data_IF_262259177061
#
_entry.id   IF_262259177061
#
_cell.length_a   1.000
_cell.length_b   1.000
_cell.length_c   1.000
_cell.angle_alpha   90.00
_cell.angle_beta   90.00
_cell.angle_gamma   90.00
#
_symmetry.space_group_name_H-M   'P 1'
#
loop_
_entity.id
_entity.type
_entity.pdbx_description
1 polymer ?
#
# COMPACT_ATOMS: atom_id res chain seq x y z
N UNK A 1 -22.40 -2.96 5.47
CA UNK A 1 -22.28 -2.69 4.13
C UNK A 1 -21.14 -3.39 4.22
N UNK A 2 -20.87 -4.94 2.94
CA UNK A 2 -19.73 -5.50 2.54
C UNK A 2 -18.97 -4.62 1.51
N UNK A 3 -17.82 -4.34 2.42
CA UNK A 3 -16.20 -4.05 1.81
C UNK A 3 -15.78 -5.02 1.14
N UNK A 4 -15.48 -5.44 -0.63
CA UNK A 4 -14.99 -6.32 -0.86
C UNK A 4 -13.56 -5.88 -1.72
N UNK A 5 -12.57 -6.36 -1.59
CA UNK A 5 -11.43 -6.51 -2.21
C UNK A 5 -11.63 -7.89 -3.07
N UNK A 6 -11.19 -7.46 -4.30
CA UNK A 6 -11.06 -8.30 -5.68
C UNK A 6 -9.70 -9.10 -5.70
N UNK A 7 -8.60 -8.46 -4.73
CA UNK A 7 -7.17 -9.16 -5.13
C UNK A 7 -6.54 -8.52 -3.60
N UNK A 8 -6.15 -9.75 -3.02
CA UNK A 8 -5.98 -9.34 -1.88
C UNK A 8 -4.44 -10.75 -2.07
N UNK A 9 -3.49 -10.33 -2.83
CA UNK A 9 -1.90 -11.12 -3.30
C UNK A 9 -2.52 -12.36 -3.44
N UNK A 10 -3.68 -12.82 -3.61
CA UNK A 10 -4.18 -14.36 -3.97
C UNK A 10 -4.48 -14.79 -5.23
N UNK A 11 -3.30 -14.69 -5.99
CA UNK A 11 -2.99 -14.90 -7.51
C UNK A 11 -3.27 -15.95 -8.19
N UNK A 12 -3.85 -16.85 -9.19
CA UNK A 12 -4.32 -18.12 -9.34
C UNK A 12 -2.83 -18.42 -9.53
N UNK A 13 -2.27 -19.68 -9.12
CA UNK A 13 -0.94 -20.24 -9.55
C UNK A 13 -0.59 -20.64 -11.14
N UNK A 14 -1.74 -21.49 -11.67
CA UNK A 14 -1.71 -21.42 -12.70
C UNK A 14 -1.35 -19.78 -14.20
N UNK A 15 -1.23 -18.80 -12.93
CA UNK A 15 -1.27 -17.60 -14.20
C UNK A 15 0.14 -16.91 -13.95
N UNK A 16 0.42 -17.57 -12.97
CA UNK A 16 1.87 -17.75 -12.74
C UNK A 16 2.91 -18.37 -13.51
N UNK A 17 2.30 -19.56 -13.33
CA UNK A 17 2.96 -20.72 -14.40
C UNK A 17 3.09 -20.35 -16.22
N UNK A 18 2.46 -19.74 -16.48
CA UNK A 18 1.81 -19.95 -17.96
C UNK A 18 2.65 -18.56 -18.10
N UNK A 19 2.63 -17.26 -17.26
CA UNK A 19 2.88 -16.30 -18.19
C UNK A 19 3.82 -14.78 -16.94
N UNK A 20 3.90 -15.59 -15.48
CA UNK A 20 4.30 -14.78 -14.78
C UNK A 20 3.77 -14.17 -14.03
N UNK A 21 2.45 -14.19 -14.02
CA UNK A 21 1.55 -13.47 -13.82
C UNK A 21 1.64 -11.77 -13.81
N UNK A 22 1.63 -11.01 -12.73
CA UNK A 22 2.05 -9.59 -13.14
C UNK A 22 2.91 -9.23 -13.40
N UNK A 23 4.19 -9.96 -13.86
CA UNK A 23 4.76 -9.57 -15.17
C UNK A 23 4.82 -9.33 -16.23
N UNK A 24 3.43 -9.94 -16.39
CA UNK A 24 2.87 -10.00 -17.83
C UNK A 24 1.58 -9.05 -18.54
N UNK A 25 1.82 -7.80 -19.33
CA UNK A 25 0.23 -7.44 -19.46
C UNK A 25 -0.71 -8.18 -19.99
N UNK A 26 -0.37 -9.82 -20.06
CA UNK A 26 -1.83 -10.50 -20.01
C UNK A 26 -2.81 -10.59 -19.05
N UNK A 27 -2.23 -10.26 -17.60
CA UNK A 27 -2.93 -10.71 -16.56
C UNK A 27 -3.99 -9.13 -16.24
N UNK A 28 -3.95 -8.11 -16.90
CA UNK A 28 -4.52 -7.17 -17.34
C UNK A 28 -6.15 -7.54 -18.00
N UNK A 29 -6.19 -8.14 -18.52
CA UNK A 29 -7.64 -8.96 -19.39
C UNK A 29 -7.83 -10.12 -18.34
N UNK A 30 -7.12 -11.10 -17.30
CA UNK A 30 -7.91 -12.10 -16.14
C UNK A 30 -8.33 -11.41 -15.70
N UNK A 31 -7.84 -10.46 -14.86
CA UNK A 31 -7.92 -9.49 -13.79
C UNK A 31 -9.14 -9.11 -14.20
N UNK A 32 -9.30 -7.78 -15.33
CA UNK A 32 -11.03 -7.82 -15.84
C UNK A 32 -11.92 -8.72 -16.01
N UNK A 33 -11.65 -9.48 -16.50
CA UNK A 33 -12.71 -10.62 -17.17
C UNK A 33 -12.92 -11.62 -15.54
N UNK A 34 -12.21 -11.34 -14.40
CA UNK A 34 -12.30 -12.23 -12.95
C UNK A 34 -13.22 -10.89 -12.16
N UNK A 35 -13.06 -9.68 -12.43
CA UNK A 35 -13.61 -8.36 -11.63
C UNK A 35 -15.30 -8.41 -12.22
N UNK A 36 -15.32 -8.51 -13.18
CA UNK A 36 -16.36 -8.49 -14.64
C UNK A 36 -17.27 -9.43 -13.67
N UNK A 37 -16.97 -11.00 -13.45
CA UNK A 37 -17.60 -12.16 -12.76
C UNK A 37 -18.35 -11.74 -11.66
N UNK A 38 -17.08 -11.16 -10.40
CA UNK A 38 -17.56 -10.47 -9.09
C UNK A 38 -19.21 -9.58 -9.56
N UNK A 39 -18.71 -8.44 -10.03
CA UNK A 39 -19.34 -7.68 -10.05
C UNK A 39 -20.89 -8.11 -10.81
N UNK A 40 -20.58 -9.25 -11.79
CA UNK A 40 -22.21 -9.87 -12.01
C UNK A 40 -23.08 -10.67 -11.23
N UNK A 41 -22.39 -11.44 -10.39
CA UNK A 41 -22.55 -11.92 -9.20
C UNK A 41 -23.07 -11.82 -8.12
N UNK A 42 -22.75 -10.88 -7.56
CA UNK A 42 -22.15 -9.96 -6.23
C UNK A 42 -22.48 -8.83 -6.00
N UNK A 43 -22.73 -7.68 -7.42
CA UNK A 43 -22.76 -6.18 -7.31
C UNK A 43 -24.95 -5.68 -7.22
N UNK A 44 -25.70 -6.87 -7.17
CA UNK A 44 -26.85 -7.08 -6.44
C UNK A 44 -26.73 -6.23 -5.06
N UNK A 45 -26.02 -6.88 -4.25
CA UNK A 45 -25.22 -6.49 -2.89
C UNK A 45 -24.20 -5.63 -2.65
N UNK A 46 -23.15 -6.01 -2.95
CA UNK A 46 -22.06 -5.61 -2.34
C UNK A 46 -21.87 -4.02 -3.18
N UNK A 47 -21.64 -3.05 -2.12
CA UNK A 47 -21.76 -1.67 -2.88
C UNK A 47 -20.82 -1.14 -3.04
N UNK A 48 -19.25 -1.47 -2.55
CA UNK A 48 -18.27 -1.27 -1.90
C UNK A 48 -17.08 -1.99 -2.32
N UNK A 49 -16.22 -1.75 -4.17
CA UNK A 49 -15.81 -2.80 -3.48
C UNK A 49 -14.04 -1.94 -4.38
N UNK A 50 -13.17 -2.93 -3.72
CA UNK A 50 -11.79 -2.27 -3.75
C UNK A 50 -11.09 -3.23 -4.68
N UNK A 51 -9.91 -2.88 -5.84
CA UNK A 51 -9.56 -3.81 -6.68
C UNK A 51 -8.37 -4.43 -6.35
N UNK A 52 -7.81 -3.60 -5.60
CA UNK A 52 -6.35 -4.05 -4.83
C UNK A 52 -6.18 -3.98 -3.81
N UNK A 53 -5.56 -4.83 -2.99
CA UNK A 53 -4.73 -4.52 -1.55
C UNK A 53 -2.91 -4.32 -1.78
N UNK A 54 -3.05 -3.13 -1.42
CA UNK A 54 -1.49 -2.51 -1.16
C UNK A 54 -0.50 -2.91 -2.61
N UNK A 55 -0.89 -2.66 -3.39
CA UNK A 55 0.49 -2.61 -5.01
C UNK A 55 1.57 -2.72 -4.27
N UNK A 56 1.80 -1.73 -3.52
CA UNK A 56 3.23 -1.25 -3.07
C UNK A 56 4.00 -2.79 -2.17
N UNK A 57 2.68 -3.07 -1.11
CA UNK A 57 3.58 -4.10 -0.35
C UNK A 57 3.44 -5.79 -1.25
N UNK A 58 2.60 -6.04 -2.51
CA UNK A 58 2.93 -6.80 -3.25
C UNK A 58 3.87 -6.79 -4.08
N UNK A 59 4.06 -5.84 -4.59
CA UNK A 59 5.46 -5.33 -5.60
C UNK A 59 6.62 -5.79 -4.67
N UNK A 60 6.93 -4.78 -3.82
CA UNK A 60 8.25 -4.83 -3.01
C UNK A 60 8.40 -6.19 -2.52
N UNK A 61 7.58 -6.84 -1.46
CA UNK A 61 7.11 -8.12 -0.83
C UNK A 61 7.38 -9.14 -1.80
N UNK A 62 6.71 -9.28 -3.17
CA UNK A 62 7.30 -10.51 -3.72
C UNK A 62 7.96 -10.54 -4.91
N UNK A 63 8.58 -9.32 -5.30
CA UNK A 63 9.77 -8.75 -6.21
C UNK A 63 10.67 -8.43 -5.90
N UNK A 64 10.92 -8.26 -4.77
CA UNK A 64 12.12 -7.04 -4.16
C UNK A 64 13.22 -7.33 -2.78
N UNK A 65 12.47 -8.18 -2.00
CA UNK A 65 13.20 -8.83 -1.11
C UNK A 65 12.30 -10.58 -0.43
N UNK A 66 11.28 -11.01 -1.27
CA UNK A 66 10.82 -12.05 -1.80
C UNK A 66 10.51 -12.91 -0.32
N UNK A 67 9.59 -11.86 0.75
CA UNK A 67 9.13 -12.39 1.57
C UNK A 67 7.68 -12.75 1.29
N UNK A 68 7.41 -12.44 0.37
CA UNK A 68 5.94 -12.51 -0.46
C UNK A 68 6.17 -13.85 -1.50
N UNK A 69 4.64 -14.43 -1.84
CA UNK A 69 4.40 -14.73 -3.07
C UNK A 69 5.08 -13.98 -4.20
N UNK A 70 5.11 -14.36 -5.29
CA UNK A 70 6.14 -15.76 -5.95
C UNK A 70 7.99 -15.95 -5.19
N UNK A 71 8.31 -15.03 -4.65
CA UNK A 71 9.21 -15.21 -3.43
C UNK A 71 10.11 -14.80 -4.48
N UNK A 72 10.39 -13.73 -5.43
CA UNK A 72 11.43 -13.57 -6.83
C UNK A 72 12.54 -12.11 -6.22
N UNK A 73 13.57 -12.30 -6.48
CA UNK A 73 14.67 -11.40 -6.53
C UNK A 73 15.43 -11.43 -7.27
N UNK A 74 16.65 -10.07 -6.90
CA UNK A 74 17.64 -10.75 -7.54
C UNK A 74 18.84 -11.32 -6.68
N UNK A 75 19.55 -12.47 -7.97
CA UNK A 75 20.50 -13.27 -6.98
C UNK A 75 21.51 -12.37 -5.78
N UNK A 76 21.96 -11.28 -6.16
CA UNK A 76 23.22 -10.87 -5.43
C UNK A 76 22.68 -10.33 -4.08
N UNK A 77 21.31 -10.16 -3.93
CA UNK A 77 20.67 -10.60 -2.57
C UNK A 77 20.98 -11.19 -1.54
N UNK A 78 21.53 -12.66 -1.73
CA UNK A 78 21.39 -14.15 -1.07
C UNK A 78 20.35 -14.30 -0.66
N UNK A 79 19.16 -14.17 -0.67
CA UNK A 79 17.89 -14.01 -0.10
C UNK A 79 17.18 -15.54 -0.42
N UNK A 80 17.39 -16.32 -0.81
CA UNK A 80 16.98 -17.84 -1.09
C UNK A 80 15.76 -17.54 -2.11
N UNK A 81 15.93 -16.81 -3.18
CA UNK A 81 14.68 -16.55 -4.14
C UNK A 81 14.23 -17.62 -5.24
N UNK A 82 13.48 -17.66 -5.64
CA UNK A 82 13.27 -18.20 -7.19
C UNK A 82 13.60 -17.73 -8.35
N UNK A 83 14.49 -16.81 -8.26
CA UNK A 83 15.47 -15.32 -9.57
C UNK A 83 14.52 -14.31 -9.35
N UNK A 84 14.95 -13.92 -10.32
CA UNK A 84 15.04 -12.67 -10.78
C UNK A 84 15.43 -11.45 -10.55
N UNK A 85 14.33 -10.52 -10.52
CA UNK A 85 15.21 -8.86 -10.91
C UNK A 85 14.61 -7.85 -10.06
N UNK A 86 15.03 -7.60 -8.52
CA UNK A 86 14.50 -6.50 -8.02
C UNK A 86 14.59 -5.13 -8.18
N UNK A 87 15.56 -4.73 -9.28
CA UNK A 87 15.95 -3.15 -9.76
C UNK A 87 14.66 -3.05 -11.13
N UNK A 88 14.15 -4.07 -11.34
CA UNK A 88 12.96 -3.93 -12.62
C UNK A 88 11.58 -4.80 -12.19
N UNK A 89 11.41 -5.98 -11.77
CA UNK A 89 10.15 -6.62 -11.75
C UNK A 89 9.37 -5.52 -10.59
N UNK A 90 9.61 -4.99 -9.58
CA UNK A 90 8.35 -4.71 -8.94
C UNK A 90 8.04 -3.29 -9.36
N UNK A 91 8.39 -2.76 -10.29
CA UNK A 91 7.99 -1.90 -11.40
C UNK A 91 6.94 -2.35 -12.34
N UNK A 92 7.78 -3.23 -13.54
CA UNK A 92 6.38 -4.34 -14.11
C UNK A 92 5.24 -4.71 -13.34
N UNK A 93 5.21 -4.96 -12.24
CA UNK A 93 4.29 -5.62 -10.91
C UNK A 93 3.21 -4.37 -11.09
N UNK A 94 3.78 -3.26 -10.09
CA UNK A 94 3.28 -2.21 -9.88
C UNK A 94 2.21 -1.56 -10.95
N UNK A 95 3.08 -1.95 -12.17
CA UNK A 95 2.60 -1.18 -13.59
C UNK A 95 1.47 -1.77 -14.29
N UNK A 96 1.40 -3.20 -14.11
CA UNK A 96 0.77 -4.20 -14.66
C UNK A 96 -1.00 -3.76 -13.25
N UNK A 97 -0.28 -3.88 -12.33
CA UNK A 97 -1.33 -3.46 -11.19
C UNK A 97 -2.08 -2.17 -11.49
N UNK A 98 -1.70 -1.29 -11.63
CA UNK A 98 -2.21 -0.23 -12.47
C UNK A 98 -3.18 -0.42 -13.16
N UNK A 99 -2.38 -0.64 -14.64
CA UNK A 99 -3.30 -1.29 -15.91
C UNK A 99 -4.73 -2.18 -15.63
N UNK A 100 -4.67 -2.97 -14.79
CA UNK A 100 -5.72 -4.05 -14.34
C UNK A 100 -6.51 -3.65 -12.93
N UNK A 101 -6.12 -2.64 -12.58
CA UNK A 101 -6.90 -1.46 -11.83
C UNK A 101 -7.88 -0.81 -12.27
N UNK A 102 -7.72 0.10 -13.63
CA UNK A 102 -7.95 1.05 -14.34
C UNK A 102 -9.04 0.48 -15.72
N UNK A 103 -8.36 -1.02 -16.17
CA UNK A 103 -9.37 -2.12 -16.43
C UNK A 103 -10.90 -2.40 -16.34
N UNK A 104 -10.69 -2.64 -14.64
CA UNK A 104 -11.65 -3.24 -13.77
C UNK A 104 -12.67 -2.26 -13.21
N UNK A 105 -12.34 -0.99 -12.95
CA UNK A 105 -12.95 0.22 -12.40
C UNK A 105 -13.36 1.31 -13.94
N UNK A 106 -12.80 1.03 -14.97
CA UNK A 106 -13.66 1.43 -16.69
C UNK A 106 -14.85 0.38 -16.57
N UNK A 107 -14.69 -0.53 -16.68
CA UNK A 107 -15.89 -2.10 -16.92
C UNK A 107 -16.81 -1.61 -15.96
N UNK A 108 -16.42 -1.36 -14.68
CA UNK A 108 -17.37 -1.20 -13.51
C UNK A 108 -18.42 0.01 -13.77
N UNK A 109 -17.64 1.38 -13.92
CA UNK A 109 -17.95 2.64 -14.27
C UNK A 109 -19.36 2.48 -15.44
N UNK A 110 -19.05 1.83 -16.34
CA UNK A 110 -19.24 1.85 -17.67
C UNK A 110 -20.91 1.45 -17.99
N UNK A 111 -20.61 -0.06 -17.03
CA UNK A 111 -21.46 -0.92 -17.09
C UNK A 111 -22.27 -1.67 -15.93
N UNK A 112 -22.36 -1.43 -14.66
CA UNK A 112 -22.19 -1.72 -13.39
C UNK A 112 -22.79 -0.66 -12.26
N UNK A 113 -22.20 0.41 -12.83
CA UNK A 113 -22.13 1.65 -11.50
C UNK A 113 -23.63 1.92 -11.44
N UNK A 114 -24.54 2.24 -12.80
CA UNK A 114 -25.62 2.84 -13.24
C UNK A 114 -26.55 2.09 -12.33
N UNK A 115 -26.42 0.95 -12.57
CA UNK A 115 -27.63 -0.14 -11.90
C UNK A 115 -27.04 -0.47 -10.95
N UNK A 116 -25.92 -0.75 -10.17
CA UNK A 116 -25.54 -1.05 -8.90
C UNK A 116 -25.60 -0.01 -7.79
N UNK A 117 -25.56 0.87 -8.39
CA UNK A 117 -25.29 2.15 -7.35
C UNK A 117 -24.23 1.89 -6.05
N UNK A 118 -23.13 1.28 -6.77
CA UNK A 118 -21.99 0.95 -5.57
C UNK A 118 -20.59 2.17 -6.12
N UNK A 119 -19.66 2.07 -5.12
CA UNK A 119 -18.53 2.56 -5.36
C UNK A 119 -17.55 1.56 -5.35
N UNK A 120 -16.60 2.19 -6.29
CA UNK A 120 -15.01 1.48 -6.43
C UNK A 120 -14.29 2.12 -5.96
N UNK A 121 -12.66 1.81 -5.50
CA UNK A 121 -11.56 2.82 -5.07
C UNK A 121 -10.51 1.14 -5.41
N UNK A 122 -9.27 1.88 -4.45
CA UNK A 122 -8.31 0.93 -4.42
C UNK A 122 -7.59 0.91 -3.38
N UNK A 123 -6.91 0.32 -2.28
CA UNK A 123 -6.30 0.40 -1.05
C UNK A 123 -5.08 0.07 -1.47
N UNK A 124 -4.38 1.63 -0.96
CA UNK A 124 -2.75 1.95 -0.96
C UNK A 124 -2.43 1.77 0.40
N UNK A 125 -1.31 1.42 0.74
CA UNK A 125 -0.76 1.50 2.68
C UNK A 125 0.47 2.29 1.79
N UNK A 126 0.54 3.33 3.41
CA UNK A 126 2.00 3.98 3.60
C UNK A 126 2.12 4.14 4.83
N UNK A 127 3.32 4.20 5.36
CA UNK A 127 3.53 4.66 6.65
C UNK A 127 3.91 5.84 6.67
N UNK A 128 4.19 7.21 7.57
CA UNK A 128 4.42 8.32 7.65
C UNK A 128 6.28 8.41 8.08
N UNK A 129 5.97 9.38 7.02
CA UNK A 129 8.10 9.79 7.35
C UNK A 129 7.87 11.04 7.63
N UNK A 130 8.84 11.35 9.13
CA UNK A 130 9.46 11.68 9.60
C UNK A 130 10.97 12.48 9.41
N UNK A 131 11.34 13.61 9.07
CA UNK A 131 12.73 13.66 8.42
C UNK A 131 13.68 13.48 9.96
N UNK A 132 14.82 13.00 9.75
CA UNK A 132 15.93 12.69 10.71
C UNK A 132 16.41 14.16 11.50
N UNK A 133 16.48 14.85 11.01
CA UNK A 133 16.34 16.09 11.01
C UNK A 133 16.01 17.36 9.94
N UNK A 134 15.96 18.76 10.69
CA UNK A 134 15.20 19.75 9.85
C UNK A 134 15.82 20.14 8.89
N UNK A 135 17.00 19.61 8.66
CA UNK A 135 17.65 19.65 7.17
C UNK A 135 16.85 19.15 5.59
N UNK A 136 16.88 20.46 4.81
CA UNK A 136 16.13 20.45 3.72
C UNK A 136 16.58 18.87 2.81
N UNK A 137 17.52 17.91 3.08
CA UNK A 137 17.69 17.08 2.01
C UNK A 137 17.10 15.84 2.86
N UNK A 138 17.04 15.95 4.22
CA UNK A 138 16.25 15.17 5.24
C UNK A 138 14.36 15.27 4.83
N UNK A 139 14.21 16.35 4.49
CA UNK A 139 12.87 16.50 4.24
C UNK A 139 12.52 16.21 2.81
N UNK A 140 13.29 16.43 1.95
CA UNK A 140 13.49 15.97 0.58
C UNK A 140 13.30 14.28 0.47
N UNK A 141 13.65 13.74 1.46
CA UNK A 141 13.99 12.33 1.43
C UNK A 141 12.42 11.54 1.68
N UNK A 142 12.13 12.07 2.79
CA UNK A 142 10.41 12.14 3.44
C UNK A 142 9.00 12.03 1.99
N UNK A 143 9.66 13.34 1.14
CA UNK A 143 9.02 13.27 0.31
C UNK A 143 8.78 12.22 -0.77
N UNK A 144 10.22 11.76 -1.07
CA UNK A 144 10.98 11.13 -2.00
C UNK A 144 10.23 9.34 -1.66
N UNK A 145 10.03 8.91 -0.19
CA UNK A 145 9.14 7.87 0.58
C UNK A 145 8.36 8.27 0.41
N UNK A 146 7.22 9.02 0.89
CA UNK A 146 5.62 9.39 0.22
C UNK A 146 4.90 8.94 -1.12
N UNK A 147 6.45 9.30 -2.23
CA UNK A 147 5.81 8.91 -3.34
C UNK A 147 5.76 7.62 -3.92
N UNK A 148 6.20 6.74 -3.18
CA UNK A 148 5.52 5.02 -3.46
C UNK A 148 4.33 4.60 -2.56
N UNK A 149 3.83 5.28 -2.09
CA UNK A 149 2.21 5.08 -2.01
C UNK A 149 1.30 4.92 -3.50
N UNK A 150 1.90 5.46 -4.27
CA UNK A 150 0.96 5.36 -5.90
C UNK A 150 0.08 6.20 -5.85
N UNK A 151 -0.40 7.34 -5.43
CA UNK A 151 -1.23 8.35 -5.30
C UNK A 151 -1.15 9.37 -6.43
N UNK A 152 -0.05 9.42 -6.99
CA UNK A 152 0.27 10.22 -8.26
C UNK A 152 -0.08 9.87 -9.42
N UNK A 153 0.00 8.14 -10.17
CA UNK A 153 -0.51 7.66 -11.25
C UNK A 153 -2.10 7.52 -10.99
N UNK A 154 -2.66 7.53 -9.69
CA UNK A 154 -4.03 7.77 -9.70
C UNK A 154 -4.83 9.47 -10.23
N UNK A 155 -3.77 9.93 -9.97
CA UNK A 155 -4.63 11.50 -9.80
C UNK A 155 -3.90 12.53 -10.99
N UNK A 156 -2.79 12.05 -11.49
CA UNK A 156 -1.75 13.03 -12.14
C UNK A 156 -1.85 12.16 -13.38
N UNK A 157 -2.01 10.65 -13.48
CA UNK A 157 -2.00 10.01 -14.84
C UNK A 157 -0.88 9.40 -15.24
N UNK A 158 0.20 9.62 -14.20
CA UNK A 158 1.99 9.25 -14.33
C UNK A 158 2.46 9.20 -12.84
N UNK A 159 3.65 8.29 -12.89
CA UNK A 159 4.18 8.15 -11.91
C UNK A 159 5.20 9.74 -10.78
N UNK A 160 5.48 9.99 -9.91
CA UNK A 160 5.80 10.60 -9.25
C UNK A 160 7.24 11.45 -10.01
N UNK A 161 7.36 12.67 -10.67
CA UNK A 161 8.80 12.89 -10.69
C UNK A 161 10.18 12.61 -10.54
N UNK A 162 10.00 12.25 -9.00
CA UNK A 162 11.00 11.59 -8.33
C UNK A 162 11.53 10.71 -8.74
N UNK A 163 10.31 9.10 -8.86
CA UNK A 163 10.36 8.11 -8.67
C UNK A 163 11.00 7.94 -10.98
N UNK A 164 10.42 8.54 -11.52
CA UNK A 164 10.55 9.12 -13.03
C UNK A 164 12.23 9.44 -13.53
N UNK A 165 12.77 10.20 -12.35
CA UNK A 165 14.07 10.48 -12.42
C UNK A 165 15.19 9.81 -12.08
N UNK A 166 14.29 8.89 -10.76
CA UNK A 166 15.81 8.15 -10.04
C UNK A 166 15.67 7.10 -10.74
N UNK A 167 14.66 6.42 -11.44
CA UNK A 167 14.34 5.30 -11.55
C UNK A 167 14.69 4.85 -13.37
N UNK A 168 14.62 6.16 -13.79
CA UNK A 168 14.82 6.04 -15.22
C UNK A 168 14.08 4.62 -16.35
N UNK A 169 14.99 4.87 -17.31
CA UNK A 169 14.28 3.80 -18.33
C UNK A 169 13.76 2.18 -17.56
N UNK A 170 13.65 1.57 -16.11
CA UNK A 170 13.45 0.57 -15.93
C UNK A 170 11.94 1.02 -15.03
N UNK A 171 11.49 2.31 -15.26
CA UNK A 171 10.30 2.44 -14.41
C UNK A 171 9.19 2.43 -16.25
N UNK A 172 8.24 1.94 -16.28
CA UNK A 172 7.50 1.71 -17.55
C UNK A 172 6.65 3.33 -17.29
N UNK A 173 6.47 3.60 -18.97
CA UNK A 173 5.91 4.35 -19.01
C UNK A 173 4.37 3.98 -19.41
N UNK A 174 3.54 5.16 -19.31
CA UNK A 174 2.06 5.03 -19.27
C UNK A 174 1.98 5.63 -20.89
N UNK A 175 1.17 4.95 -21.87
CA UNK A 175 0.52 5.59 -22.64
C UNK A 175 -0.77 6.74 -22.98
N UNK A 176 -0.54 7.73 -23.63
CA UNK A 176 -1.34 8.68 -23.69
C UNK A 176 -2.92 8.41 -23.00
N UNK A 177 -3.43 7.09 -23.77
CA UNK A 177 -4.76 6.65 -23.47
C UNK A 177 -4.73 5.67 -21.69
N UNK A 178 -3.54 5.07 -21.22
CA UNK A 178 -3.37 4.76 -20.11
C UNK A 178 -3.37 5.72 -19.02
N UNK A 179 -2.75 6.69 -19.47
CA UNK A 179 -2.80 8.13 -18.79
C UNK A 179 -3.58 8.76 -18.65
N UNK A 180 -4.67 8.67 -19.61
CA UNK A 180 -6.29 9.52 -19.37
C UNK A 180 -6.71 8.50 -18.40
N UNK A 181 -6.95 6.57 -18.17
CA UNK A 181 -7.94 6.03 -17.44
C UNK A 181 -7.57 6.22 -16.18
N UNK A 182 -6.40 5.91 -15.79
CA UNK A 182 -5.67 6.41 -14.61
C UNK A 182 -6.39 7.58 -13.97
N UNK A 183 -6.24 8.69 -14.27
CA UNK A 183 -6.60 9.99 -13.76
C UNK A 183 -8.43 9.89 -13.11
N UNK A 184 -8.27 10.05 -12.06
CA UNK A 184 -9.80 10.01 -11.05
C UNK A 184 -10.21 8.30 -10.95
N UNK A 185 -9.29 7.38 -11.33
CA UNK A 185 -9.73 6.25 -11.65
C UNK A 185 -10.05 5.60 -10.38
N UNK A 186 -11.03 6.39 -9.02
CA UNK A 186 -11.10 5.85 -7.67
C UNK A 186 -12.59 6.61 -7.62
N UNK A 187 -13.38 6.18 -6.69
CA UNK A 187 -14.62 6.80 -6.16
C UNK A 187 -14.37 7.23 -4.40
N UNK A 188 -13.72 6.38 -3.91
CA UNK A 188 -12.67 6.68 -2.47
C UNK A 188 -11.39 5.78 -2.61
N UNK A 189 -10.74 6.20 -1.55
CA UNK A 189 -9.28 5.39 -1.32
C UNK A 189 -9.66 4.94 -0.43
N UNK A 190 -8.81 3.53 -0.19
CA UNK A 190 -8.60 2.74 1.06
C UNK A 190 -7.44 2.79 1.21
N UNK A 191 -7.09 3.21 2.48
CA UNK A 191 -5.48 3.99 2.98
C UNK A 191 -5.54 2.92 4.32
N UNK A 192 -4.60 2.12 4.15
CA UNK A 192 -3.98 0.95 5.30
C UNK A 192 -2.80 1.83 5.97
N UNK A 193 -2.73 2.03 6.91
CA UNK A 193 -1.43 2.67 8.24
C UNK A 193 -1.49 1.44 9.33
N UNK A 194 -0.44 1.68 9.28
CA UNK A 194 0.28 0.88 10.69
C UNK A 194 1.50 1.64 11.57
N UNK A 195 2.18 2.61 10.92
CA UNK A 195 3.61 2.47 11.69
C UNK A 195 4.00 3.92 10.81
N UNK A 196 5.23 4.49 11.17
CA UNK A 196 5.70 5.84 11.00
C UNK A 196 7.42 5.56 10.72
N UNK A 197 8.22 5.87 10.27
CA UNK A 197 9.73 5.75 10.02
C UNK A 197 10.54 6.91 9.40
N UNK A 198 11.45 7.51 10.67
CA UNK A 198 12.27 8.79 10.20
C UNK A 198 12.89 8.19 8.74
N UNK A 199 13.01 9.30 7.88
CA UNK A 199 13.38 9.37 6.20
C UNK A 199 14.84 9.99 7.07
N UNK A 200 16.13 9.53 6.44
CA UNK A 200 17.71 10.33 6.28
C UNK A 200 18.00 10.01 4.60
N UNK A 201 18.78 10.97 4.45
CA UNK A 201 19.10 11.29 2.51
C UNK A 201 19.97 10.40 2.59
N UNK A 202 19.88 9.45 1.31
CA UNK A 202 20.93 8.65 1.40
C UNK A 202 21.84 8.88 -0.08
N UNK A 203 23.20 8.23 0.41
CA UNK A 203 24.30 8.74 -1.30
C UNK A 203 23.44 7.54 -2.21
N UNK A 204 23.91 8.59 -3.33
CA UNK A 204 23.33 8.29 -4.87
C UNK A 204 24.98 7.13 -5.79
N UNK A 205 24.50 5.75 -5.03
CA UNK A 205 25.11 5.10 -5.53
C UNK A 205 24.75 4.85 -7.41
N UNK A 206 25.94 4.36 -8.04
CA UNK A 206 26.24 3.82 -9.43
C UNK A 206 24.76 2.44 -9.43
N UNK A 207 24.38 2.82 -11.02
CA UNK A 207 22.98 2.10 -11.34
C UNK A 207 23.65 0.03 -11.35
N UNK A 208 24.49 -0.01 -11.54
CA UNK A 208 24.97 -1.46 -11.03
C UNK A 208 24.60 -1.93 -10.37
N UNK A 209 24.05 -1.46 -9.44
CA UNK A 209 23.43 -2.39 -8.15
C UNK A 209 22.10 -2.21 -7.76
N UNK A 210 21.44 -1.40 -9.29
CA UNK A 210 19.89 -1.01 -9.06
C UNK A 210 19.01 -2.23 -8.41
N UNK A 211 18.05 -1.65 -7.29
CA UNK A 211 17.46 -2.19 -6.88
C UNK A 211 15.87 -0.84 -6.42
N UNK A 212 14.64 -1.76 -6.14
CA UNK A 212 13.53 -1.01 -5.95
C UNK A 212 13.92 -0.59 -4.26
N UNK A 213 14.67 -1.03 -3.67
CA UNK A 213 14.77 -0.78 -2.42
C UNK A 213 15.41 0.33 -2.00
N UNK A 214 15.97 0.45 -2.84
CA UNK A 214 17.20 1.82 -2.77
C UNK A 214 17.48 2.98 -3.96
N UNK A 215 16.29 2.72 -4.60
CA UNK A 215 16.07 3.98 -5.69
C UNK A 215 15.13 5.21 -5.02
N UNK A 216 14.93 4.95 -4.11
CA UNK A 216 14.18 6.22 -2.49
C UNK A 216 15.42 7.44 -2.98
N UNK A 217 16.33 6.63 -2.82
CA UNK A 217 17.72 7.36 -2.09
C UNK A 217 17.23 8.06 -0.77
N UNK A 218 16.42 6.72 0.21
CA UNK A 218 16.19 7.74 1.34
C UNK A 218 16.62 6.19 2.65
N UNK A 219 17.34 6.46 3.07
CA UNK A 219 17.10 5.72 4.98
C UNK A 219 16.24 5.75 5.73
N UNK A 220 15.36 4.41 5.39
CA UNK A 220 14.39 4.26 6.44
C UNK A 220 14.33 3.74 7.61
N UNK A 221 14.50 4.38 8.64
CA UNK A 221 14.44 3.63 9.97
C UNK A 221 13.23 3.70 11.02
N UNK A 222 13.57 2.73 11.66
CA UNK A 222 12.31 3.16 13.06
C UNK A 222 13.68 3.35 14.59
N UNK A 223 15.15 3.38 13.99
CA UNK A 223 16.04 3.31 15.15
C UNK A 223 15.53 4.70 16.61
N UNK A 224 14.68 5.74 15.68
CA UNK A 224 14.78 6.49 16.82
C UNK A 224 13.37 7.24 17.29
N UNK A 225 12.54 6.10 16.91
CA UNK A 225 11.03 5.85 17.36
C UNK A 225 10.14 5.79 18.30
N UNK A 226 11.26 6.49 19.37
CA UNK A 226 10.76 6.76 20.68
C UNK A 226 10.23 7.89 20.70
N UNK A 227 8.74 8.11 20.90
CA UNK A 227 7.81 9.07 21.12
C UNK A 227 8.32 9.30 22.42
N UNK A 228 8.40 10.54 22.97
CA UNK A 228 9.16 10.94 24.23
C UNK A 228 7.92 10.43 25.86
N UNK A 229 7.49 9.94 25.40
CA UNK A 229 6.29 9.21 26.32
C UNK A 229 5.79 7.78 25.95
N UNK A 230 6.09 7.22 25.40
CA UNK A 230 5.26 5.26 25.03
C UNK A 230 6.06 4.44 25.69
N UNK A 231 5.26 3.92 26.63
CA UNK A 231 5.72 2.37 27.76
C UNK A 231 5.62 1.20 27.04
N UNK A 232 5.77 1.34 25.50
CA UNK A 232 6.17 -0.27 25.34
C UNK A 232 6.14 0.04 23.50
N UNK A 233 7.06 0.26 23.17
CA UNK A 233 7.22 1.02 21.46
C UNK A 233 7.28 0.12 20.09
N UNK A 234 7.19 -1.31 20.54
CA UNK A 234 7.44 -1.99 19.46
C UNK A 234 6.39 -3.35 19.42
N UNK A 235 5.96 -3.66 18.36
CA UNK A 235 5.08 -4.66 18.38
C UNK A 235 5.56 -5.82 18.32
N UNK A 236 4.96 -7.22 18.13
CA UNK A 236 5.83 -8.38 17.96
C UNK A 236 6.83 -8.42 16.29
N UNK A 237 6.19 -7.45 15.37
CA UNK A 237 6.43 -7.37 14.05
C UNK A 237 7.83 -6.65 14.02
N UNK A 238 9.07 -6.60 14.10
CA UNK A 238 10.53 -5.68 13.81
C UNK A 238 9.86 -4.39 12.77
N UNK A 239 8.93 -4.49 12.30
CA UNK A 239 8.81 -3.51 11.54
C UNK A 239 7.64 -2.50 11.97
N UNK A 240 6.58 -2.77 12.96
CA UNK A 240 5.98 -1.85 13.17
C UNK A 240 5.75 -1.24 14.59
N UNK A 241 5.94 0.18 14.70
CA UNK A 241 6.32 0.79 16.23
C UNK A 241 5.13 1.69 15.83
N UNK A 242 4.60 1.63 17.07
CA UNK A 242 3.59 2.62 17.49
C UNK A 242 4.03 4.09 17.38
N UNK A 243 3.17 4.56 16.55
CA UNK A 243 3.29 6.29 16.37
C UNK A 243 1.93 6.70 15.58
N UNK A 244 0.81 6.87 16.53
CA UNK A 244 -0.54 7.26 16.48
C UNK A 244 -0.54 8.65 15.71
N UNK A 245 0.36 9.66 15.55
CA UNK A 245 0.29 10.85 14.95
C UNK A 245 0.28 10.47 13.62
N UNK A 246 1.14 9.53 13.01
CA UNK A 246 1.36 9.32 11.55
C UNK A 246 0.06 9.02 10.59
N UNK A 247 -0.91 8.39 11.40
CA UNK A 247 -2.24 7.95 10.85
C UNK A 247 -2.86 9.71 10.45
N UNK A 248 -2.66 10.80 11.24
CA UNK A 248 -3.69 11.80 10.97
C UNK A 248 -2.39 12.87 9.79
N UNK A 249 -1.26 13.00 10.30
CA UNK A 249 -0.42 13.02 9.60
C UNK A 249 -0.39 13.21 8.11
N UNK A 250 -0.52 11.40 7.86
CA UNK A 250 -0.60 10.99 6.79
C UNK A 250 -1.94 11.46 5.74
N UNK A 251 -3.29 11.46 6.75
CA UNK A 251 -4.24 11.95 6.16
C UNK A 251 -4.46 13.42 6.37
N UNK A 252 -3.94 14.38 6.67
CA UNK A 252 -3.90 15.60 6.40
C UNK A 252 -2.94 16.16 4.91
N UNK A 253 -1.87 15.37 4.47
CA UNK A 253 -1.38 15.15 3.73
C UNK A 253 -1.93 14.61 2.52
N UNK A 254 -2.32 13.42 2.45
CA UNK A 254 -3.32 13.22 1.33
C UNK A 254 -4.71 14.05 1.30
N UNK A 255 -4.99 14.98 2.02
CA UNK A 255 -5.55 16.12 1.69
C UNK A 255 -5.34 16.85 0.99
N UNK A 256 -4.35 17.25 1.47
CA UNK A 256 -3.49 18.68 0.77
C UNK A 256 -2.91 18.44 -0.93
N UNK A 257 -2.66 17.25 -0.37
CA UNK A 257 -1.77 16.86 -2.15
C UNK A 257 -2.70 16.21 -3.05
N UNK A 258 -3.79 15.60 -2.66
CA UNK A 258 -4.65 14.81 -3.67
C UNK A 258 -5.98 15.32 -3.89
N UNK A 259 -6.56 16.76 -2.84
CA UNK A 259 -7.72 17.13 -3.39
C UNK A 259 -8.46 16.73 -2.78
N UNK A 260 -8.21 16.36 -1.53
CA UNK A 260 -9.37 15.84 -0.30
C UNK A 260 -9.90 14.60 -0.62
N UNK A 261 -9.44 13.34 -1.26
CA UNK A 261 -10.73 12.50 -1.62
C UNK A 261 -11.40 11.79 -0.48
N UNK A 262 -12.45 11.27 -0.78
CA UNK A 262 -13.09 10.08 0.21
C UNK A 262 -12.08 9.07 0.52
N UNK A 263 -11.97 9.30 1.94
CA UNK A 263 -10.91 8.24 2.43
C UNK A 263 -11.92 6.85 3.38
N UNK A 264 -11.48 5.52 3.56
CA UNK A 264 -11.83 4.80 4.45
C UNK A 264 -10.33 4.34 4.86
N UNK A 265 -10.34 4.14 6.01
CA UNK A 265 -9.12 3.64 6.85
C UNK A 265 -9.67 2.29 6.71
N UNK A 266 -8.66 1.39 5.89
CA UNK A 266 -9.45 0.16 5.49
C UNK A 266 -8.53 -0.95 6.16
N UNK A 267 -7.44 -0.69 6.55
CA UNK A 267 -6.58 -1.20 7.60
C UNK A 267 -5.85 -0.71 8.68
N UNK A 268 -5.86 -1.30 10.21
CA UNK A 268 -5.39 -0.06 11.02
C UNK A 268 -5.33 -1.67 12.42
N UNK A 269 -3.67 -1.72 12.95
CA UNK A 269 -3.85 -2.79 13.98
C UNK A 269 -2.50 -3.18 14.37
N UNK A 270 -2.09 -3.96 14.85
CA UNK A 270 -1.19 -4.35 15.88
C UNK A 270 -1.16 -6.00 16.15
N UNK A 271 0.34 -6.56 16.09
CA UNK A 271 0.33 -7.90 16.52
C UNK A 271 1.19 -8.14 17.72
N UNK A 272 0.51 -9.46 17.99
CA UNK A 272 1.65 -10.23 19.39
C UNK A 272 2.04 -11.42 19.03
N UNK A 273 3.34 -11.80 19.49
CA UNK A 273 3.84 -13.36 19.60
C UNK A 273 3.10 -14.29 20.26
N UNK A 274 2.96 -15.45 19.04
CA UNK A 274 2.34 -16.47 19.68
C UNK A 274 3.48 -17.29 20.47
N UNK A 275 2.72 -17.20 22.07
CA UNK A 275 3.98 -18.02 22.90
C UNK A 275 2.70 -19.00 23.59
N UNK A 276 3.26 -20.36 23.36
CA UNK A 276 2.55 -21.70 23.94
C UNK A 276 2.70 -21.78 25.63
N UNK A 277 3.52 -20.75 25.78
CA UNK A 277 2.96 -20.84 27.59
C UNK A 277 2.66 -20.36 27.82
N UNK A 278 1.56 -19.40 27.40
CA UNK A 278 0.73 -18.59 28.08
C UNK A 278 -0.67 -19.22 28.10
N UNK A 279 -1.14 -18.94 29.17
CA UNK A 279 -2.78 -18.88 29.39
C UNK A 279 -3.56 -18.54 28.45
N UNK A 280 -4.83 -19.41 28.48
CA UNK A 280 -5.80 -18.49 27.45
C UNK A 280 -6.29 -17.43 28.03
N UNK A 281 -6.42 -17.14 29.41
CA UNK A 281 -6.72 -15.89 30.20
C UNK A 281 -5.62 -14.55 29.82
N UNK A 282 -4.38 -15.02 30.07
CA UNK A 282 -3.45 -13.86 29.60
C UNK A 282 -3.68 -13.85 27.97
N UNK A 283 -3.70 -14.81 27.65
CA UNK A 283 -3.50 -14.21 26.19
C UNK A 283 -4.57 -13.61 25.57
N UNK A 284 -5.90 -13.84 26.13
CA UNK A 284 -7.29 -12.55 25.71
C UNK A 284 -7.12 -11.45 26.40
N UNK A 285 -5.69 -10.94 27.27
CA UNK A 285 -5.45 -9.84 28.07
C UNK A 285 -4.61 -8.74 27.10
N UNK A 286 -5.44 -7.93 25.81
CA UNK A 286 -4.46 -7.69 25.09
C UNK A 286 -4.36 -5.85 24.92
N UNK A 287 -4.68 -5.51 26.32
CA UNK A 287 -4.10 -3.90 26.51
C UNK A 287 -3.76 -3.57 25.96
N UNK A 288 -2.63 -4.11 25.07
CA UNK A 288 -1.77 -3.33 24.15
C UNK A 288 -2.41 -2.92 22.62
N UNK A 289 -3.18 -3.93 22.50
CA UNK A 289 -4.10 -3.48 21.18
C UNK A 289 -5.30 -2.39 21.38
N UNK A 290 -5.74 -2.69 22.65
CA UNK A 290 -6.85 -1.45 23.08
C UNK A 290 -6.16 0.02 23.13
N UNK A 291 -4.97 0.35 23.80
CA UNK A 291 -4.16 1.19 23.92
C UNK A 291 -3.81 1.71 22.27
N UNK A 292 -3.23 0.51 21.53
CA UNK A 292 -3.25 1.22 19.97
C UNK A 292 -4.56 1.76 19.12
N UNK A 293 -5.42 1.32 19.61
CA UNK A 293 -6.52 1.70 18.50
C UNK A 293 -7.24 3.09 19.53
N UNK A 294 -7.03 2.94 20.79
CA UNK A 294 -7.38 4.25 21.63
C UNK A 294 -7.22 5.56 20.98
N UNK A 295 -5.36 5.70 20.66
CA UNK A 295 -4.53 6.65 20.17
C UNK A 295 -4.69 6.97 18.70
N UNK A 296 -4.74 5.58 17.94
CA UNK A 296 -5.30 5.67 16.71
C UNK A 296 -6.29 6.41 16.03
N UNK A 297 -7.64 5.81 16.70
CA UNK A 297 -8.91 6.51 17.34
C UNK A 297 -9.19 8.17 16.96
N UNK A 298 -7.94 8.01 18.73
CA UNK A 298 -8.11 9.61 18.87
C UNK A 298 -7.56 10.91 17.65
N UNK A 299 -6.14 10.23 16.91
CA UNK A 299 -5.34 10.69 15.97
C UNK A 299 -6.62 10.94 14.84
N UNK A 300 -7.16 10.17 14.54
CA UNK A 300 -8.25 10.05 13.53
C UNK A 300 -9.35 11.06 13.38
N UNK A 301 -9.96 10.82 14.74
CA UNK A 301 -11.25 11.82 14.84
C UNK A 301 -10.80 13.53 14.65
N UNK A 302 -9.60 13.60 15.48
CA UNK A 302 -8.89 14.97 14.60
C UNK A 302 -8.57 15.32 13.51
N UNK A 303 -8.27 14.36 12.74
CA UNK A 303 -7.77 14.52 11.08
C UNK A 303 -9.39 14.95 10.79
N UNK A 304 -10.41 14.30 11.27
CA UNK A 304 -11.61 14.46 10.55
C UNK A 304 -12.26 15.64 11.25
N UNK A 305 -12.09 16.86 12.24
CA UNK A 305 -12.28 17.86 12.59
C UNK A 305 -11.69 18.70 12.19
N UNK A 306 -10.00 18.53 11.87
CA UNK A 306 -9.14 19.40 10.72
C UNK A 306 -9.54 19.33 9.55
N UNK A 307 -10.91 18.41 9.02
CA UNK A 307 -11.06 18.70 8.10
C UNK A 307 -11.21 17.32 6.49
N UNK A 308 -10.42 16.33 6.98
CA UNK A 308 -10.75 15.22 6.00
C UNK A 308 -11.87 14.41 5.87
N UNK A 309 -11.80 13.94 4.80
CA UNK A 309 -13.00 13.34 3.98
C UNK A 309 -13.26 11.81 4.18
N UNK A 310 -12.83 11.23 5.75
CA UNK A 310 -13.13 10.36 6.34
C UNK A 310 -14.49 9.61 6.30
N UNK A 311 -14.72 8.62 6.14
CA UNK A 311 -16.22 7.62 6.49
C UNK A 311 -15.99 6.42 7.03
N UNK A 312 -14.81 6.09 7.18
CA UNK A 312 -14.93 4.27 7.99
C UNK A 312 -13.34 4.02 7.75
N UNK A 313 -13.33 3.44 9.40
CA UNK A 313 -12.27 2.90 9.86
C UNK A 313 -12.41 1.06 10.04
N UNK A 314 -11.67 0.77 9.38
CA UNK A 314 -11.76 -1.39 9.87
C UNK A 314 -10.11 -1.24 10.59
N UNK A 315 -10.51 -1.86 11.51
CA UNK A 315 -9.53 -2.83 12.53
C UNK A 315 -9.09 -3.73 11.49
N UNK A 316 -7.83 -3.98 11.90
CA UNK A 316 -6.85 -5.27 11.32
C UNK A 316 -6.34 -6.15 12.46
N UNK A 317 -7.20 -7.59 12.80
CA UNK A 317 -8.24 -7.99 12.29
C UNK A 317 -8.83 -8.22 12.90
N UNK A 318 -10.20 -8.77 12.40
CA UNK A 318 -11.54 -9.51 13.35
C UNK A 318 -10.94 -10.55 14.17
N UNK A 319 -10.12 -11.36 13.61
CA UNK A 319 -9.91 -12.51 14.09
C UNK A 319 -8.42 -13.14 13.78
N UNK A 320 -7.15 -13.95 14.86
CA UNK A 320 -5.84 -14.34 14.45
C UNK A 320 -6.09 -14.87 13.17
N UNK A 321 -4.69 -14.64 12.55
CA UNK A 321 -4.81 -15.49 11.04
C UNK A 321 -3.09 -15.65 10.64
N UNK A 322 -3.07 -16.11 9.62
CA UNK A 322 -2.13 -16.34 8.88
C UNK A 322 -1.23 -14.81 8.29
#
# INVERSE_FOLDING_TARGET
>A
MPFVTLFHWDLPQTLEDEYGGFLSPLIVNHFRDYAELCYKEFGDRVKHWITFNEPYSYSAGGYAVAILAPGRCSDRQELNCTGGNSGTEPYLVAHNQLLAHTAAITLYKQQYQSSQKGLIGITLVSNWFEPVSEAEHHKNATLRALDYMFMDPLTNGDYPHSMRSLVGNRLPKFTKEQSKLLIGSFDFLGLNYYTANYAADAPHYNSVNASYLTDTYATLSCKYCKFKNFISSTAASDWLYVYPRGIRDLLLYTKTKYNDPLIYVTENGIDESNDPKLTLEVSLNDTQRVDYYYRHLYCLQRAIKDGVNVKGYFAWSLLDKL
#
